data_IF_142320375361
#
_entry.id   IF_142320375361
#
_cell.length_a   1.000
_cell.length_b   1.000
_cell.length_c   1.000
_cell.angle_alpha   90.00
_cell.angle_beta   90.00
_cell.angle_gamma   90.00
#
_symmetry.space_group_name_H-M   'P 1'
#
loop_
_entity.id
_entity.type
_entity.pdbx_description
1 polymer ?
#
# COMPACT_ATOMS: atom_id res chain seq x y z
N UNK A 1 6.04 19.71 -0.28
CA UNK A 1 5.37 19.54 -1.60
C UNK A 1 5.33 17.67 -1.19
N UNK A 2 3.94 17.23 -0.77
CA UNK A 2 3.90 15.96 -1.03
C UNK A 2 4.25 15.08 -2.08
N UNK A 3 4.96 13.55 -1.92
CA UNK A 3 4.92 12.75 -2.87
C UNK A 3 3.88 11.94 -2.72
N UNK A 4 3.57 10.78 -3.18
CA UNK A 4 2.75 9.52 -3.88
C UNK A 4 3.39 8.81 -4.12
N UNK A 5 3.01 7.11 -3.19
CA UNK A 5 3.59 6.28 -3.20
C UNK A 5 2.88 4.86 -3.20
N UNK A 6 3.05 3.92 -4.18
CA UNK A 6 2.75 2.53 -4.49
C UNK A 6 3.18 1.42 -3.57
N UNK A 7 3.04 1.08 -2.89
CA UNK A 7 3.67 0.30 -1.90
C UNK A 7 2.72 -1.44 -1.92
N UNK A 8 3.81 -2.27 -2.62
CA UNK A 8 2.98 -3.76 -2.58
C UNK A 8 4.03 -4.83 -1.42
N UNK A 9 2.87 -5.04 -0.82
CA UNK A 9 3.41 -5.69 0.35
C UNK A 9 2.98 -7.75 -0.38
N UNK A 10 4.00 -8.86 -0.02
CA UNK A 10 3.65 -9.79 -0.46
C UNK A 10 4.11 -10.48 0.52
N UNK A 11 2.51 -11.26 0.99
CA UNK A 11 2.84 -12.12 2.12
C UNK A 11 3.17 -13.97 1.96
N UNK A 12 4.33 -14.53 2.88
CA UNK A 12 4.56 -15.76 2.33
C UNK A 12 3.93 -16.47 2.79
N UNK A 13 2.92 -17.47 2.62
CA UNK A 13 2.00 -18.65 3.25
C UNK A 13 1.48 -18.57 4.26
N UNK A 14 0.32 -17.15 3.58
CA UNK A 14 0.10 -16.14 4.37
C UNK A 14 -1.74 -16.34 4.04
N UNK A 15 -2.32 -16.70 4.95
CA UNK A 15 -3.82 -16.84 5.14
C UNK A 15 -4.70 -15.56 4.94
N UNK A 16 -6.05 -15.56 4.79
CA UNK A 16 -6.40 -14.31 4.66
C UNK A 16 -6.50 -13.10 5.71
N UNK A 17 -6.24 -14.32 6.96
CA UNK A 17 -6.58 -13.23 7.90
C UNK A 17 -5.22 -12.92 8.34
N UNK A 18 -3.66 -13.31 7.78
CA UNK A 18 -2.79 -12.45 7.80
C UNK A 18 -3.07 -11.10 7.10
N UNK A 19 -3.52 -11.33 6.18
CA UNK A 19 -3.70 -9.92 5.07
C UNK A 19 -4.66 -8.74 5.76
N UNK A 20 -5.74 -9.35 6.13
CA UNK A 20 -6.55 -8.17 7.06
C UNK A 20 -6.11 -7.94 8.44
N UNK A 21 -5.01 -8.64 9.05
CA UNK A 21 -3.47 -7.99 10.35
C UNK A 21 -2.76 -6.69 9.00
N UNK A 22 -2.36 -7.44 7.95
CA UNK A 22 -1.66 -6.16 7.44
C UNK A 22 -2.14 -5.38 7.37
N UNK A 23 -3.88 -4.74 6.62
CA UNK A 23 -4.20 -4.02 6.18
C UNK A 23 -4.35 -2.54 7.77
N UNK A 24 -4.80 -3.59 8.65
CA UNK A 24 -5.12 -2.44 10.27
C UNK A 24 -3.66 -1.95 10.36
N UNK A 25 -2.17 -3.08 10.40
CA UNK A 25 -0.94 -2.44 10.75
C UNK A 25 -0.35 -1.50 9.72
N UNK A 26 -0.94 -1.31 8.23
CA UNK A 26 -0.87 -0.43 7.05
C UNK A 26 -1.69 0.74 7.51
N UNK A 27 -2.79 0.65 7.80
CA UNK A 27 -3.60 1.84 8.02
C UNK A 27 -3.41 2.50 9.37
N UNK A 28 -2.71 1.96 10.14
CA UNK A 28 -2.46 2.79 11.52
C UNK A 28 -0.76 3.38 11.37
N UNK A 29 -0.52 3.19 9.94
CA UNK A 29 0.85 3.84 9.59
C UNK A 29 0.30 4.97 8.50
N UNK A 30 -0.82 5.07 7.98
CA UNK A 30 -1.28 6.14 7.05
C UNK A 30 -1.14 5.28 5.63
N UNK A 31 -1.50 4.23 5.32
CA UNK A 31 -1.52 3.55 4.09
C UNK A 31 -2.89 3.33 3.64
N UNK A 32 -3.54 3.95 2.48
CA UNK A 32 -4.79 3.16 2.41
C UNK A 32 -4.66 2.49 1.33
N UNK A 33 -6.00 1.00 1.14
CA UNK A 33 -5.87 0.05 -0.24
C UNK A 33 -6.53 1.32 -1.13
N UNK A 34 -7.42 2.40 -0.52
CA UNK A 34 -8.19 3.52 -1.59
C UNK A 34 -7.62 4.21 -2.21
N UNK A 35 -7.19 4.25 -3.69
CA UNK A 35 -7.15 5.57 -4.40
C UNK A 35 -7.71 6.72 -5.33
N UNK A 36 -7.76 7.83 -5.21
CA UNK A 36 -8.09 8.59 -5.96
C UNK A 36 -7.27 8.42 -7.86
N UNK A 37 -8.17 7.64 -8.59
CA UNK A 37 -7.70 7.52 -10.11
C UNK A 37 -7.92 9.23 -10.87
N UNK A 38 -7.48 8.74 -12.13
CA UNK A 38 -7.31 10.22 -12.75
C UNK A 38 -8.36 10.93 -13.44
N UNK A 39 -9.54 9.95 -13.30
CA UNK A 39 -11.17 10.40 -13.58
C UNK A 39 -11.59 10.69 -12.14
N UNK A 40 -11.10 11.11 -10.94
CA UNK A 40 -11.63 11.83 -10.14
C UNK A 40 -12.24 11.06 -8.79
N UNK A 41 -12.36 9.69 -9.52
CA UNK A 41 -13.06 9.05 -8.84
C UNK A 41 -12.18 7.93 -8.11
N UNK A 42 -12.77 7.34 -6.83
CA UNK A 42 -11.99 6.16 -6.08
C UNK A 42 -12.10 4.97 -6.00
N UNK A 43 -10.51 4.11 -6.38
CA UNK A 43 -10.65 2.96 -6.35
C UNK A 43 -10.19 2.13 -5.31
N UNK A 44 -10.32 0.65 -5.36
CA UNK A 44 -9.84 0.33 -4.48
C UNK A 44 -8.59 -0.74 -5.16
N UNK A 45 -7.50 -0.37 -4.15
CA UNK A 45 -6.21 -1.54 -4.84
C UNK A 45 -6.17 -2.70 -4.70
N UNK A 46 -5.72 -3.95 -5.28
CA UNK A 46 -5.57 -5.05 -5.51
C UNK A 46 -5.22 -5.52 -3.59
N UNK A 47 -5.30 -6.54 -3.55
CA UNK A 47 -4.92 -6.91 -1.65
C UNK A 47 -3.43 -6.89 -1.98
N UNK A 48 -2.83 -6.57 -0.41
CA UNK A 48 -1.08 -6.32 -0.97
C UNK A 48 -0.88 -5.25 -1.32
N UNK A 49 -1.48 -4.22 -1.56
CA UNK A 49 -1.22 -2.92 -2.61
C UNK A 49 -1.73 -1.82 -2.06
N UNK A 50 -1.11 -0.61 -1.62
CA UNK A 50 -1.42 0.21 -0.61
C UNK A 50 -0.95 1.52 -1.36
N UNK A 51 -1.43 2.88 -0.91
CA UNK A 51 -1.15 3.72 -1.63
C UNK A 51 -0.96 4.97 -0.15
N UNK A 52 0.13 5.91 -0.53
CA UNK A 52 0.03 6.78 0.26
C UNK A 52 0.69 8.42 0.44
N UNK A 53 0.71 8.99 0.99
CA UNK A 53 0.86 10.12 0.53
C UNK A 53 1.78 10.76 1.98
N UNK A 54 3.37 11.46 1.32
CA UNK A 54 3.87 11.94 2.37
C UNK A 54 4.97 13.14 1.81
N UNK A 55 5.54 13.47 2.79
CA UNK A 55 5.97 15.00 1.86
C UNK A 55 7.54 14.30 2.34
N UNK A 56 8.01 12.74 1.49
CA UNK A 56 9.27 12.77 1.21
C UNK A 56 8.95 12.05 -0.35
N UNK A 57 10.48 12.22 -0.60
CA UNK A 57 11.14 11.51 -1.84
C UNK A 57 11.73 10.56 -2.24
N UNK A 58 12.33 9.96 -0.82
CA UNK A 58 12.65 8.86 -1.01
C UNK A 58 11.91 7.62 -1.12
N UNK A 59 11.49 6.77 -2.28
CA UNK A 59 10.90 5.44 -1.37
C UNK A 59 11.28 4.45 -0.57
N UNK A 60 12.90 4.39 0.16
CA UNK A 60 13.28 3.68 1.05
C UNK A 60 12.60 4.23 2.31
N UNK A 61 12.22 5.48 2.77
CA UNK A 61 11.77 5.96 3.51
C UNK A 61 9.79 5.13 3.74
N UNK A 62 9.41 5.39 2.58
CA UNK A 62 8.13 4.38 3.11
C UNK A 62 8.48 3.01 2.61
N UNK A 63 9.33 2.42 2.19
CA UNK A 63 9.63 1.44 2.19
C UNK A 63 9.98 0.80 3.59
N UNK A 64 10.32 1.04 4.50
CA UNK A 64 10.63 0.74 5.69
C UNK A 64 9.35 0.90 6.28
N UNK A 65 8.46 2.17 6.57
CA UNK A 65 7.07 1.63 7.13
C UNK A 65 6.44 0.66 6.89
N UNK A 66 6.29 -0.17 5.67
CA UNK A 66 5.75 -0.99 5.05
C UNK A 66 6.31 -2.41 5.70
N UNK A 67 7.94 -2.63 6.14
CA UNK A 67 8.38 -3.19 6.85
C UNK A 67 8.12 -3.53 7.76
N UNK A 68 7.68 -2.73 8.61
CA UNK A 68 7.89 -2.52 10.03
C UNK A 68 5.77 -2.86 10.21
N UNK A 69 5.40 -3.04 9.33
CA UNK A 69 3.86 -3.47 9.16
C UNK A 69 3.69 -4.47 9.16
N UNK A 70 4.53 -5.03 7.92
CA UNK A 70 4.60 -6.58 7.40
C UNK A 70 4.98 -7.58 8.34
N UNK A 71 5.81 -6.78 8.91
CA UNK A 71 6.73 -7.82 10.25
C UNK A 71 5.58 -7.86 11.23
N UNK A 72 4.48 -7.41 11.53
CA UNK A 72 4.12 -7.70 12.53
C UNK A 72 2.53 -8.88 12.22
N UNK A 73 3.03 -9.22 11.17
CA UNK A 73 2.00 -10.12 10.45
C UNK A 73 2.70 -11.72 11.03
N UNK A 74 4.34 -11.81 11.38
CA UNK A 74 4.65 -12.29 11.78
C UNK A 74 5.00 -13.71 10.32
N UNK A 75 4.64 -13.01 9.34
CA UNK A 75 4.90 -14.12 8.26
C UNK A 75 6.52 -13.37 7.37
N UNK A 76 7.14 -14.25 6.51
CA UNK A 76 8.26 -13.81 5.19
C UNK A 76 7.29 -12.81 4.75
N UNK A 77 8.24 -11.79 4.30
CA UNK A 77 7.24 -10.73 3.15
C UNK A 77 8.69 -10.62 1.96
N UNK A 78 7.64 -9.73 1.14
CA UNK A 78 8.37 -8.75 0.08
C UNK A 78 7.61 -7.64 -0.09
N UNK A 79 8.53 -6.90 0.26
CA UNK A 79 8.17 -5.55 0.41
C UNK A 79 8.38 -4.37 -0.75
N UNK A 80 7.85 -4.06 -1.51
CA UNK A 80 8.41 -2.82 -2.66
C UNK A 80 7.43 -1.57 -2.69
N UNK A 81 8.34 -0.49 -2.80
CA UNK A 81 7.79 0.94 -2.84
C UNK A 81 8.36 1.60 -4.14
N UNK A 82 7.06 2.38 -4.65
CA UNK A 82 7.70 3.57 -6.05
C UNK A 82 6.96 4.52 -5.66
N UNK A 83 8.18 6.19 -5.75
CA UNK A 83 7.23 7.07 -5.96
C UNK A 83 6.40 7.21 -7.24
N UNK A 84 5.24 7.29 -6.97
CA UNK A 84 4.47 8.03 -8.53
C UNK A 84 3.97 9.20 -9.21
N UNK A 85 3.97 9.88 -9.66
CA UNK A 85 3.42 11.24 -9.68
C UNK A 85 1.82 10.97 -11.11
N UNK A 86 1.89 10.12 -12.08
CA UNK A 86 0.68 9.48 -12.49
C UNK A 86 0.41 8.03 -13.06
N UNK A 87 -0.83 7.63 -12.68
CA UNK A 87 -1.44 6.75 -12.50
C UNK A 87 -2.62 6.09 -13.42
N UNK A 88 -3.05 5.34 -14.05
CA UNK A 88 -4.40 5.10 -14.31
C UNK A 88 -4.69 3.84 -13.87
N UNK A 89 -5.68 3.28 -14.01
CA UNK A 89 -6.27 1.98 -14.01
C UNK A 89 -7.80 1.43 -14.66
N UNK A 90 -7.99 0.35 -14.70
CA UNK A 90 -9.33 -0.39 -15.04
C UNK A 90 -10.56 -0.63 -13.88
N UNK A 91 -9.70 -0.44 -12.38
CA UNK A 91 -10.69 -0.95 -11.61
C UNK A 91 -11.62 -0.14 -11.59
N UNK A 92 -12.55 -1.35 -11.47
CA UNK A 92 -14.16 -1.22 -11.90
C UNK A 92 -14.31 -0.67 -10.09
N UNK A 93 -15.61 0.47 -9.66
CA UNK A 93 -15.95 1.09 -8.58
C UNK A 93 -16.31 -0.06 -7.90
N UNK A 94 -15.82 -0.35 -6.39
CA UNK A 94 -16.27 -1.45 -5.36
C UNK A 94 -15.98 -2.42 -5.31
N UNK A 95 -15.25 -3.09 -6.05
CA UNK A 95 -13.78 -3.97 -6.11
C UNK A 95 -13.18 -3.94 -5.34
#
# INVERSE_FOLDING_TARGET
>A
MDSYFITRVELLDATENDYLRLQAEMDARGFSRVIPNNDGRRRTLPTGMYFIQRPVSDPAAINNIAVEAADKTKRKHRVISFRTDLWASNITPGL
#
